data_IF_532754742584
#
_entry.id   IF_532754742584
#
_cell.length_a   1.000
_cell.length_b   1.000
_cell.length_c   1.000
_cell.angle_alpha   90.00
_cell.angle_beta   90.00
_cell.angle_gamma   90.00
#
_symmetry.space_group_name_H-M   'P 1'
#
loop_
_entity.id
_entity.type
_entity.pdbx_description
1 polymer ?
#
# COMPACT_ATOMS: atom_id res chain seq x y z
N UNK A 1 -8.11 17.73 0.18
CA UNK A 1 -9.15 18.10 -0.64
C UNK A 1 -8.57 19.04 -1.17
N UNK A 2 -8.67 20.25 -0.88
CA UNK A 2 -7.66 21.12 -1.26
C UNK A 2 -6.44 21.54 -2.13
N UNK A 3 -5.63 21.00 -1.49
CA UNK A 3 -4.71 20.41 -2.02
C UNK A 3 -4.50 19.62 -3.46
N UNK A 4 -5.48 18.83 -3.59
CA UNK A 4 -5.98 17.83 -4.64
C UNK A 4 -6.22 18.96 -6.06
N UNK A 5 -7.33 19.58 -5.54
CA UNK A 5 -8.04 20.41 -6.32
C UNK A 5 -7.35 21.67 -6.54
N UNK A 6 -6.29 22.51 -6.36
CA UNK A 6 -5.57 22.77 -6.70
C UNK A 6 -4.54 22.98 -7.68
N UNK A 7 -4.36 21.28 -7.79
CA UNK A 7 -3.56 20.88 -8.83
C UNK A 7 -4.37 19.85 -10.03
N UNK A 8 -6.00 19.94 -9.77
CA UNK A 8 -6.32 19.66 -10.93
C UNK A 8 -7.18 17.71 -10.27
N UNK A 9 -7.33 18.15 -9.74
CA UNK A 9 -7.18 16.04 -8.74
C UNK A 9 -6.89 15.06 -9.35
N UNK A 10 -5.09 14.96 -9.52
CA UNK A 10 -4.43 14.20 -10.48
C UNK A 10 -4.80 12.16 -10.45
N UNK A 11 -5.12 12.50 -9.22
CA UNK A 11 -5.56 10.88 -9.10
C UNK A 11 -6.80 10.29 -9.96
N UNK A 12 -7.19 11.27 -10.45
CA UNK A 12 -8.17 10.82 -11.81
C UNK A 12 -7.38 10.50 -13.18
N UNK A 13 -6.44 10.88 -13.31
CA UNK A 13 -5.61 10.76 -14.38
C UNK A 13 -4.46 9.80 -14.09
N UNK A 14 -4.44 9.41 -13.05
CA UNK A 14 -3.03 8.59 -12.79
C UNK A 14 -3.25 7.23 -11.95
N UNK A 15 -3.28 6.21 -12.23
CA UNK A 15 -3.54 5.12 -10.85
C UNK A 15 -2.62 5.17 -9.55
N UNK A 16 -3.19 5.40 -8.37
CA UNK A 16 -2.61 5.58 -7.12
C UNK A 16 -2.90 4.60 -6.40
N UNK A 17 -1.78 3.73 -5.94
CA UNK A 17 -2.05 2.34 -4.94
C UNK A 17 -1.59 2.94 -3.94
N UNK A 18 -2.25 2.52 -2.62
CA UNK A 18 -1.88 2.76 -1.32
C UNK A 18 -1.50 1.45 -0.58
N UNK A 19 -0.32 2.02 0.33
CA UNK A 19 -0.03 0.79 0.97
C UNK A 19 0.22 1.51 2.63
N UNK A 20 -0.27 0.59 3.45
CA UNK A 20 -0.25 0.81 4.61
C UNK A 20 -0.01 -0.18 5.64
N UNK A 21 0.68 -0.13 6.86
CA UNK A 21 1.21 -1.23 7.85
C UNK A 21 2.27 -0.72 9.01
N UNK A 22 2.58 -1.49 9.86
CA UNK A 22 3.76 -1.19 10.78
C UNK A 22 4.76 -1.51 9.63
N UNK A 23 5.09 -2.49 9.10
CA UNK A 23 6.63 -3.08 8.52
C UNK A 23 5.67 -3.67 7.02
N UNK A 24 6.94 -3.53 6.21
CA UNK A 24 6.31 -3.71 4.62
C UNK A 24 6.09 -2.72 3.32
N UNK A 25 5.99 -1.89 4.35
CA UNK A 25 5.65 -0.80 3.09
C UNK A 25 6.33 -0.31 1.88
N UNK A 26 7.21 -0.15 2.92
CA UNK A 26 8.40 0.33 1.61
C UNK A 26 8.93 -1.09 0.67
N UNK A 27 9.14 -2.07 1.15
CA UNK A 27 9.14 -3.52 0.18
C UNK A 27 8.26 -3.52 -0.71
N UNK A 28 6.56 -3.45 -0.30
CA UNK A 28 6.32 -3.05 -1.11
C UNK A 28 5.69 -2.47 -2.21
N UNK A 29 5.81 -0.89 -1.79
CA UNK A 29 5.72 0.06 -2.47
C UNK A 29 6.98 -0.60 -3.44
N UNK A 30 7.92 -0.19 -3.53
CA UNK A 30 9.23 -0.45 -4.12
C UNK A 30 9.37 -1.59 -5.30
N UNK A 31 8.78 -3.10 -4.75
CA UNK A 31 8.43 -4.37 -5.28
C UNK A 31 6.95 -4.06 -6.26
N UNK A 32 6.54 -3.60 -6.43
CA UNK A 32 5.22 -3.02 -6.87
C UNK A 32 5.57 -2.41 -8.06
N UNK A 33 6.28 -1.02 -7.75
CA UNK A 33 6.66 -0.20 -8.81
C UNK A 33 7.52 -0.98 -9.65
N UNK A 34 8.50 -1.66 -9.54
CA UNK A 34 9.49 -2.40 -10.49
C UNK A 34 9.16 -3.57 -10.78
N UNK A 35 7.82 -4.16 -10.60
CA UNK A 35 6.54 -4.88 -11.82
C UNK A 35 6.27 -4.19 -12.61
N UNK A 36 5.32 -3.35 -11.98
CA UNK A 36 4.45 -2.65 -13.45
C UNK A 36 5.43 -1.76 -14.06
N UNK A 37 7.09 -1.59 -14.24
CA UNK A 37 7.46 -1.12 -14.73
C UNK A 37 8.53 -2.37 -16.26
N UNK A 38 8.67 -3.38 -14.97
CA UNK A 38 8.87 -4.67 -16.19
C UNK A 38 7.83 -5.37 -16.89
N UNK A 39 6.52 -4.87 -16.91
CA UNK A 39 5.49 -4.96 -17.32
C UNK A 39 5.01 -3.66 -18.26
N UNK A 40 5.82 -3.23 -18.79
CA UNK A 40 5.93 -1.35 -19.32
C UNK A 40 4.89 -0.35 -19.37
N UNK A 41 4.97 -0.60 -17.64
CA UNK A 41 3.61 0.41 -17.10
C UNK A 41 4.56 1.33 -16.55
N UNK A 42 5.04 2.62 -16.93
CA UNK A 42 5.82 3.46 -16.33
C UNK A 42 4.93 3.91 -14.70
N UNK A 43 6.23 3.67 -13.84
CA UNK A 43 6.20 3.35 -12.39
C UNK A 43 6.60 4.29 -11.92
N UNK A 44 6.07 4.95 -10.38
CA UNK A 44 6.92 5.72 -9.41
C UNK A 44 6.45 5.42 -7.84
N UNK A 45 7.38 5.44 -6.83
CA UNK A 45 7.47 5.25 -5.56
C UNK A 45 7.13 6.36 -4.82
N UNK A 46 6.04 6.72 -4.04
CA UNK A 46 6.39 7.85 -2.85
C UNK A 46 6.26 6.90 -1.37
N UNK A 47 8.05 7.04 -1.03
CA UNK A 47 7.94 6.72 0.22
C UNK A 47 9.51 6.90 1.02
N UNK A 48 9.51 6.47 1.99
CA UNK A 48 10.79 6.37 2.66
C UNK A 48 11.97 6.33 1.95
N UNK A 49 12.21 5.79 0.77
CA UNK A 49 13.26 5.93 0.00
C UNK A 49 13.60 7.04 -0.83
N UNK A 50 12.06 8.10 -1.08
CA UNK A 50 12.28 9.06 -2.24
C UNK A 50 12.29 10.10 -1.24
N UNK A 51 12.05 10.66 -0.23
CA UNK A 51 12.15 11.54 0.35
C UNK A 51 12.14 11.94 1.66
N UNK A 52 12.06 13.08 2.62
CA UNK A 52 12.36 13.20 3.80
C UNK A 52 11.43 12.88 4.87
N UNK A 53 10.33 12.15 4.25
CA UNK A 53 9.14 11.78 5.05
C UNK A 53 8.70 10.10 4.38
N UNK A 54 7.64 9.39 4.83
CA UNK A 54 7.10 8.47 4.23
C UNK A 54 5.96 8.72 3.36
N UNK A 55 5.35 9.68 3.94
CA UNK A 55 4.50 10.17 3.53
C UNK A 55 4.23 11.83 2.82
N UNK A 56 4.69 11.94 2.13
CA UNK A 56 4.85 14.00 2.40
C UNK A 56 3.34 14.58 2.95
N UNK A 57 3.29 15.84 3.18
CA UNK A 57 2.60 16.55 3.35
C UNK A 57 1.24 16.96 2.48
N UNK A 58 0.44 16.74 2.70
CA UNK A 58 -0.90 17.25 1.85
C UNK A 58 -0.46 18.13 0.03
N UNK A 59 0.23 19.57 -0.22
CA UNK A 59 0.83 19.99 -0.96
C UNK A 59 1.61 19.41 -2.01
N UNK A 60 2.58 19.19 -1.37
CA UNK A 60 3.41 18.35 -1.79
C UNK A 60 3.01 17.06 -2.44
N UNK A 61 2.74 15.88 -1.62
CA UNK A 61 1.74 14.96 -2.32
C UNK A 61 0.79 14.85 -3.42
N UNK A 62 0.01 15.76 -3.48
CA UNK A 62 -0.50 16.45 -4.55
C UNK A 62 0.37 16.68 -5.72
N UNK A 63 1.41 17.71 -5.81
CA UNK A 63 2.52 18.11 -6.31
C UNK A 63 2.98 16.33 -6.96
N UNK A 64 3.34 15.99 -6.19
CA UNK A 64 4.26 14.72 -6.76
C UNK A 64 3.51 14.11 -7.83
N UNK A 65 2.36 13.98 -7.60
CA UNK A 65 0.86 12.79 -8.49
C UNK A 65 0.60 14.14 -9.87
N UNK A 66 0.52 15.21 -9.54
CA UNK A 66 0.36 16.03 -10.70
C UNK A 66 1.68 16.25 -11.83
N UNK A 67 2.42 16.35 -11.02
CA UNK A 67 4.20 16.12 -11.85
C UNK A 67 4.29 14.64 -12.66
N UNK A 68 4.18 13.63 -12.18
CA UNK A 68 4.45 12.55 -12.57
C UNK A 68 3.26 12.14 -13.65
N UNK A 69 2.06 12.76 -13.60
CA UNK A 69 1.02 12.54 -14.37
C UNK A 69 1.52 13.23 -15.90
N UNK A 70 1.82 14.70 -15.60
CA UNK A 70 2.62 15.42 -16.87
C UNK A 70 3.86 14.72 -17.51
N UNK A 71 4.29 14.40 -16.61
CA UNK A 71 5.76 13.23 -17.47
C UNK A 71 5.24 11.94 -17.72
N UNK A 72 4.15 11.54 -18.01
CA UNK A 72 3.67 10.51 -18.33
C UNK A 72 3.53 9.04 -17.48
N UNK A 73 3.63 9.31 -15.97
CA UNK A 73 3.45 8.00 -15.41
C UNK A 73 2.11 7.54 -15.15
N UNK A 74 2.18 6.62 -14.76
CA UNK A 74 0.73 6.01 -15.43
C UNK A 74 0.01 4.92 -14.12
N UNK A 75 1.47 4.95 -12.89
CA UNK A 75 1.27 4.29 -11.72
C UNK A 75 1.96 5.13 -11.24
N UNK A 76 1.33 5.22 -9.37
CA UNK A 76 2.52 5.78 -8.52
C UNK A 76 1.42 4.68 -7.31
N UNK A 77 2.80 4.23 -6.71
CA UNK A 77 3.15 3.32 -5.65
C UNK A 77 3.36 4.04 -4.24
N UNK A 78 2.27 4.81 -3.53
CA UNK A 78 2.36 5.14 -1.92
C UNK A 78 2.39 4.86 -0.88
N UNK A 79 3.65 4.67 0.12
CA UNK A 79 3.62 4.67 1.30
C UNK A 79 2.46 5.59 2.56
N UNK A 80 1.89 4.84 3.06
CA UNK A 80 0.71 5.83 3.76
C UNK A 80 0.44 5.81 5.19
N UNK A 81 1.31 6.37 5.47
CA UNK A 81 1.89 6.43 7.26
C UNK A 81 -0.04 6.28 7.88
N UNK A 82 0.11 6.04 9.31
CA UNK A 82 -0.67 5.98 9.95
C UNK A 82 -0.61 7.83 10.55
N UNK A 83 0.64 8.54 10.78
CA UNK A 83 0.39 9.95 10.74
C UNK A 83 -0.06 10.54 9.49
N UNK A 84 0.07 9.84 8.39
CA UNK A 84 -0.17 10.89 7.14
C UNK A 84 -1.74 10.50 6.99
N UNK A 85 -2.94 9.59 7.84
CA UNK A 85 -4.24 9.52 7.58
C UNK A 85 -4.60 10.12 8.37
N UNK A 86 -3.92 10.52 9.98
CA UNK A 86 -4.53 11.09 11.26
C UNK A 86 -4.37 12.68 11.26
N UNK A 87 -3.43 12.66 10.05
CA UNK A 87 -2.94 13.96 9.84
C UNK A 87 -3.61 14.36 8.11
N UNK A 88 -4.79 13.67 7.60
CA UNK A 88 -5.32 14.07 6.28
C UNK A 88 -4.34 14.51 4.90
N UNK A 89 -3.05 13.91 5.30
CA UNK A 89 -1.86 14.03 4.19
C UNK A 89 -2.50 13.79 2.53
N UNK A 90 -3.46 12.37 3.11
CA UNK A 90 -3.65 11.88 1.58
C UNK A 90 -5.07 12.36 1.13
N UNK A 91 -6.11 13.11 1.44
CA UNK A 91 -7.14 13.08 1.74
C UNK A 91 -7.06 13.94 0.38
N UNK A 92 -8.47 13.88 -0.83
CA UNK A 92 -8.40 14.32 -2.36
C UNK A 92 -7.84 13.06 -2.85
N UNK A 93 -6.82 12.20 -2.24
CA UNK A 93 -6.98 10.77 -3.52
C UNK A 93 -7.47 9.67 -3.34
N UNK A 94 -7.92 9.66 -4.86
CA UNK A 94 -8.42 8.29 -5.12
C UNK A 94 -7.74 6.87 -5.25
N UNK A 95 -7.73 6.22 -4.62
CA UNK A 95 -6.42 5.15 -4.98
C UNK A 95 -7.31 3.78 -5.72
N UNK A 96 -6.71 3.48 -6.68
CA UNK A 96 -7.05 2.53 -7.59
C UNK A 96 -7.00 1.28 -6.44
N UNK A 97 -6.70 0.70 -5.86
CA UNK A 97 -6.00 0.02 -4.41
C UNK A 97 -5.67 0.34 -3.84
N UNK A 98 -5.83 -0.32 -2.50
CA UNK A 98 -4.83 -0.15 -1.43
C UNK A 98 -4.43 -1.64 -0.57
N UNK A 99 -3.46 -1.23 0.28
CA UNK A 99 -2.96 -2.64 0.84
C UNK A 99 -2.70 -2.52 2.20
N UNK A 100 -2.76 -3.30 3.80
CA UNK A 100 -2.81 -3.92 4.33
C UNK A 100 -1.69 -4.74 4.92
N UNK A 101 -0.47 -4.66 4.96
CA UNK A 101 0.56 -5.41 5.63
C UNK A 101 0.53 -6.19 6.85
N UNK A 102 0.30 -5.21 7.57
CA UNK A 102 0.01 -5.87 9.25
C UNK A 102 0.23 -4.78 10.16
N UNK A 103 0.14 -5.38 11.66
CA UNK A 103 -0.27 -4.06 12.88
C UNK A 103 0.69 -4.84 13.63
N UNK A 104 1.84 -4.17 13.61
CA UNK A 104 2.94 -4.43 14.90
C UNK A 104 2.74 -3.23 16.32
N UNK A 105 3.31 -3.09 16.92
CA UNK A 105 3.29 -2.08 18.04
C UNK A 105 4.62 -0.97 17.71
N UNK A 106 3.76 0.03 17.06
CA UNK A 106 4.65 1.10 16.47
C UNK A 106 3.70 2.49 17.12
N UNK A 107 5.04 3.46 16.75
CA UNK A 107 4.11 4.73 17.14
C UNK A 107 3.14 5.22 18.45
N UNK A 108 3.42 4.63 19.69
CA UNK A 108 2.35 5.19 20.47
C UNK A 108 3.03 6.12 21.18
N UNK A 109 4.30 6.87 20.70
CA UNK A 109 4.74 8.45 20.95
C UNK A 109 3.74 9.38 20.37
N UNK A 110 2.87 9.02 19.51
CA UNK A 110 2.10 9.78 18.43
C UNK A 110 0.30 9.37 18.49
N UNK A 111 0.26 7.86 18.83
CA UNK A 111 -1.11 7.51 19.00
C UNK A 111 -0.95 7.08 20.43
N UNK A 112 -1.94 7.31 21.23
CA UNK A 112 -1.78 6.81 22.35
C UNK A 112 -2.39 5.57 22.35
N UNK A 113 -3.10 4.77 21.91
CA UNK A 113 -3.60 3.52 22.49
C UNK A 113 -3.08 2.77 21.17
N UNK A 114 -3.27 1.78 20.80
CA UNK A 114 -2.92 0.60 19.57
C UNK A 114 -4.61 0.99 19.27
N UNK A 115 -5.35 0.88 19.42
CA UNK A 115 -6.49 1.22 19.18
C UNK A 115 -6.70 2.28 18.24
N UNK A 116 -6.23 3.64 18.32
CA UNK A 116 -6.08 4.55 18.03
C UNK A 116 -5.15 4.31 17.03
N UNK A 117 -3.92 3.84 16.77
CA UNK A 117 -2.76 3.17 15.96
C UNK A 117 -3.98 2.73 14.96
N UNK A 118 -4.73 1.41 15.00
CA UNK A 118 -5.08 0.62 13.88
C UNK A 118 -6.50 1.25 13.60
N UNK A 119 -7.12 2.47 13.80
CA UNK A 119 -8.29 3.28 13.81
C UNK A 119 -7.47 4.62 12.63
N UNK A 120 -6.05 4.77 12.88
CA UNK A 120 -6.20 5.69 12.20
C UNK A 120 -5.24 5.20 10.34
N UNK A 121 -4.95 3.87 10.55
CA UNK A 121 -5.21 3.11 9.39
C UNK A 121 -6.33 2.37 8.47
N UNK A 122 -7.33 2.36 9.41
CA UNK A 122 -8.35 1.72 9.02
C UNK A 122 -9.35 2.86 8.19
N UNK A 123 -8.92 4.48 8.01
CA UNK A 123 -9.55 5.20 7.38
C UNK A 123 -9.25 5.47 5.94
N UNK A 124 -7.97 4.56 5.47
CA UNK A 124 -7.13 4.34 4.07
C UNK A 124 -8.68 2.94 3.72
N UNK A 125 -8.72 2.54 4.34
CA UNK A 125 -9.92 1.19 4.06
C UNK A 125 -11.55 1.89 3.88
N UNK A 126 -12.13 2.68 3.07
CA UNK A 126 -13.33 3.44 3.13
C UNK A 126 -13.20 3.56 1.58
N UNK A 127 -15.06 3.43 1.30
CA UNK A 127 -15.07 4.00 -0.35
C UNK A 127 -14.59 5.70 -0.41
N UNK A 128 -14.62 6.15 0.24
CA UNK A 128 -13.94 7.96 -0.16
C UNK A 128 -12.29 7.78 -0.67
N UNK A 129 -12.08 6.43 -0.56
CA UNK A 129 -10.58 6.48 -0.77
C UNK A 129 -10.34 5.50 -1.91
N UNK A 130 -11.00 4.10 -1.75
CA UNK A 130 -10.72 3.01 -2.74
C UNK A 130 -12.36 2.24 -2.51
N UNK A 131 -12.43 1.49 -3.22
CA UNK A 131 -13.40 0.07 -3.78
C UNK A 131 -12.50 -0.99 -3.75
N UNK A 132 -11.40 -1.05 -3.68
CA UNK A 132 -10.44 -2.48 -3.65
C UNK A 132 -9.28 -2.54 -2.34
N UNK A 133 -9.30 -3.17 -1.66
CA UNK A 133 -8.27 -4.08 -0.70
C UNK A 133 -7.59 -5.46 -0.85
N UNK A 134 -6.49 -5.29 -0.59
CA UNK A 134 -4.86 -6.51 -0.58
C UNK A 134 -5.04 -6.68 1.07
N UNK A 135 -5.32 -7.48 1.86
CA UNK A 135 -5.23 -7.44 3.60
C UNK A 135 -4.36 -8.72 3.59
N UNK A 136 -3.36 -8.29 4.01
CA UNK A 136 -2.60 -9.63 4.65
C UNK A 136 -3.19 -10.20 5.91
N UNK A 137 -3.69 -11.57 6.24
CA UNK A 137 -4.37 -11.55 7.22
C UNK A 137 -3.91 -13.11 7.93
N UNK A 138 -2.82 -12.69 8.33
CA UNK A 138 -1.88 -13.89 8.88
C UNK A 138 -1.92 -13.86 10.44
N UNK A 139 -2.58 -12.49 11.15
CA UNK A 139 -2.84 -11.81 12.26
C UNK A 139 -4.56 -11.66 12.60
N UNK A 140 -4.55 -11.62 13.96
CA UNK A 140 -5.79 -11.65 14.24
C UNK A 140 -5.58 -9.91 13.92
N UNK A 141 -5.27 -8.89 13.51
CA UNK A 141 -5.57 -7.83 13.36
C UNK A 141 -5.59 -7.57 11.62
N UNK A 142 -4.83 -8.25 10.86
CA UNK A 142 -5.19 -8.19 9.43
C UNK A 142 -6.46 -9.12 9.14
N UNK A 143 -7.08 -10.13 10.10
CA UNK A 143 -8.84 -10.32 9.57
C UNK A 143 -9.47 -9.39 9.93
N UNK A 144 -9.45 -8.74 10.95
CA UNK A 144 -10.09 -7.56 11.56
C UNK A 144 -10.53 -7.17 10.64
N UNK A 145 -9.10 -6.07 10.29
CA UNK A 145 -8.97 -5.37 8.80
C UNK A 145 -9.61 -5.83 7.64
N UNK A 146 -10.06 -7.13 7.76
CA UNK A 146 -10.57 -7.72 6.30
C UNK A 146 -12.19 -7.48 6.14
N UNK A 147 -12.56 -8.09 7.39
CA UNK A 147 -13.99 -8.03 7.91
C UNK A 147 -14.29 -6.40 8.07
N UNK A 148 -13.52 -5.64 8.56
CA UNK A 148 -14.08 -4.19 8.35
C UNK A 148 -13.77 -3.53 7.35
N UNK A 149 -13.12 -4.00 6.55
CA UNK A 149 -12.46 -3.51 5.11
C UNK A 149 -14.48 -4.20 4.25
N UNK A 150 -14.64 -4.95 4.04
CA UNK A 150 -15.86 -6.17 3.51
C UNK A 150 -17.42 -5.07 4.20
N UNK A 151 -17.22 -4.65 5.29
CA UNK A 151 -17.98 -4.52 5.89
C UNK A 151 -18.47 -3.15 5.31
N UNK A 152 -17.40 -2.05 4.89
CA UNK A 152 -17.51 -1.01 4.55
C UNK A 152 -17.94 -1.08 3.05
N UNK A 153 -18.04 -2.19 2.22
CA UNK A 153 -18.24 -2.16 0.86
C UNK A 153 -16.92 -2.45 0.05
N UNK A 154 -15.83 -2.61 0.49
CA UNK A 154 -15.19 -2.76 -0.68
C UNK A 154 -14.85 -4.39 -1.30
N UNK A 155 -14.25 -4.26 -1.79
CA UNK A 155 -13.81 -5.35 -2.86
C UNK A 155 -12.49 -6.26 -2.15
N UNK A 156 -12.61 -6.85 -1.20
CA UNK A 156 -11.39 -7.19 -0.51
C UNK A 156 -10.87 -8.97 -0.64
N UNK A 157 -9.39 -8.52 -1.54
CA UNK A 157 -8.44 -10.29 -1.57
C UNK A 157 -8.00 -9.99 -0.40
N UNK A 158 -8.59 -11.16 0.17
CA UNK A 158 -7.42 -11.84 1.20
C UNK A 158 -5.95 -12.57 1.26
N UNK A 159 -4.81 -12.40 1.64
CA UNK A 159 -3.73 -13.03 1.16
C UNK A 159 -2.92 -13.28 2.51
N UNK A 160 -2.13 -14.83 2.34
CA UNK A 160 -2.10 -15.14 3.93
C UNK A 160 -0.73 -16.25 3.13
N UNK A 161 0.41 -15.80 4.39
CA UNK A 161 2.07 -16.34 3.71
C UNK A 161 1.80 -17.97 4.13
N UNK A 162 1.02 -18.61 4.78
CA UNK A 162 0.85 -19.89 5.43
C UNK A 162 0.09 -20.34 4.14
N UNK A 163 -0.51 -19.84 2.95
CA UNK A 163 -1.79 -20.56 2.04
C UNK A 163 -0.97 -20.34 0.66
N UNK A 164 0.50 -19.69 0.86
CA UNK A 164 0.98 -19.70 -0.32
C UNK A 164 1.93 -20.92 -0.48
N UNK A 165 1.94 -21.62 -1.65
CA UNK A 165 3.21 -22.41 -1.53
C UNK A 165 4.63 -21.80 -1.85
N UNK A 166 5.04 -21.69 -0.80
CA UNK A 166 6.58 -20.89 -0.72
C UNK A 166 7.65 -21.35 -0.34
N UNK A 167 8.97 -21.32 -1.08
CA UNK A 167 10.18 -21.33 -0.82
C UNK A 167 10.94 -20.56 -0.52
N UNK A 168 11.29 -20.44 1.25
CA UNK A 168 12.12 -19.10 1.88
C UNK A 168 13.56 -19.80 2.03
N UNK A 169 14.19 -18.94 1.39
CA UNK A 169 15.76 -19.56 1.43
C UNK A 169 16.64 -18.08 2.30
N UNK A 170 17.50 -17.88 2.35
CA UNK A 170 18.34 -16.71 3.22
C UNK A 170 18.31 -15.70 2.16
N UNK A 171 18.72 -15.55 0.89
CA UNK A 171 18.59 -14.42 0.43
C UNK A 171 17.22 -14.26 -0.66
N UNK A 172 16.20 -15.42 -0.40
CA UNK A 172 15.39 -15.85 -1.73
C UNK A 172 14.42 -16.13 -1.19
N UNK A 173 13.22 -15.52 -1.89
CA UNK A 173 11.80 -15.74 -1.68
C UNK A 173 11.28 -16.41 -2.98
N UNK A 174 10.54 -17.61 -3.25
CA UNK A 174 9.71 -18.03 -4.49
C UNK A 174 8.32 -18.53 -3.80
N UNK A 175 7.49 -17.91 -4.74
CA UNK A 175 5.85 -17.93 -4.38
C UNK A 175 5.47 -18.52 -5.62
N UNK A 176 4.67 -19.62 -5.44
CA UNK A 176 3.82 -20.16 -6.49
C UNK A 176 2.21 -19.26 -5.93
N UNK A 177 1.47 -18.54 -6.83
CA UNK A 177 0.19 -18.20 -6.78
C UNK A 177 -0.19 -18.01 -7.96
N UNK A 178 -1.66 -18.55 -7.92
CA UNK A 178 -2.40 -18.03 -9.16
C UNK A 178 -1.81 -18.97 -10.75
N UNK A 179 -1.16 -20.02 -10.47
CA UNK A 179 -0.45 -20.65 -11.43
C UNK A 179 0.86 -20.12 -11.94
N UNK A 180 1.27 -18.94 -11.61
CA UNK A 180 2.28 -17.98 -11.57
C UNK A 180 3.48 -18.89 -10.87
N UNK A 181 4.63 -18.12 -10.84
CA UNK A 181 5.96 -18.39 -10.04
C UNK A 181 6.69 -16.96 -9.86
N UNK A 182 6.80 -16.64 -8.64
CA UNK A 182 6.84 -15.49 -8.39
C UNK A 182 8.37 -15.49 -7.73
N UNK A 183 9.02 -14.64 -7.78
CA UNK A 183 10.76 -14.94 -7.43
C UNK A 183 11.55 -13.46 -6.90
N UNK A 184 11.61 -13.24 -6.04
CA UNK A 184 12.48 -12.13 -5.33
C UNK A 184 13.88 -12.56 -4.44
N UNK A 185 15.07 -11.62 -5.17
CA UNK A 185 16.09 -11.61 -4.51
C UNK A 185 16.34 -11.29 -2.89
N UNK A 186 15.29 -11.69 -2.25
CA UNK A 186 15.22 -10.85 -0.72
C UNK A 186 14.48 -12.09 0.12
N UNK A 187 15.50 -12.75 1.45
CA UNK A 187 15.19 -13.48 1.77
C UNK A 187 14.35 -13.33 2.83
N UNK A 188 13.89 -14.57 3.87
CA UNK A 188 12.68 -13.81 4.92
C UNK A 188 11.41 -14.51 4.98
N UNK A 189 10.50 -14.69 5.85
CA UNK A 189 9.31 -15.60 5.86
C UNK A 189 7.94 -14.37 5.50
N UNK A 190 8.44 -13.05 6.22
CA UNK A 190 7.62 -11.77 6.04
C UNK A 190 7.63 -11.24 4.49
N UNK A 191 8.39 -11.61 3.54
CA UNK A 191 8.37 -11.60 2.44
C UNK A 191 7.76 -11.85 1.50
N UNK A 192 6.84 -13.24 2.09
CA UNK A 192 5.65 -13.76 1.22
C UNK A 192 4.45 -13.17 1.11
N UNK A 193 4.11 -12.96 2.34
CA UNK A 193 2.96 -11.53 2.34
C UNK A 193 3.18 -10.78 1.38
N UNK A 194 4.38 -9.88 1.83
CA UNK A 194 4.77 -8.60 0.98
C UNK A 194 4.44 -9.41 -0.73
N UNK A 195 5.08 -10.33 -1.41
CA UNK A 195 5.03 -10.73 -2.64
C UNK A 195 4.21 -11.08 -2.85
N UNK A 196 3.13 -12.03 -2.27
CA UNK A 196 1.38 -11.82 -2.49
C UNK A 196 0.88 -10.42 -2.80
N UNK A 197 0.88 -9.45 -1.86
CA UNK A 197 0.33 -8.13 -1.97
C UNK A 197 0.81 -7.07 -3.36
N UNK A 198 1.83 -7.38 -3.82
CA UNK A 198 2.37 -7.16 -4.72
C UNK A 198 1.98 -8.23 -5.89
N UNK A 199 1.70 -9.29 -5.86
CA UNK A 199 0.81 -9.89 -6.88
C UNK A 199 -0.32 -9.42 -7.33
N UNK A 200 -1.17 -9.86 -6.16
CA UNK A 200 -2.42 -8.96 -6.64
C UNK A 200 -2.75 -7.42 -6.83
N UNK A 201 -1.79 -6.51 -6.38
CA UNK A 201 -2.03 -5.39 -6.47
C UNK A 201 -1.42 -5.28 -8.11
N UNK A 202 -0.63 -5.72 -8.61
CA UNK A 202 -0.03 -6.35 -10.33
C UNK A 202 -0.88 -5.96 -11.12
N UNK A 203 -2.21 -7.38 -11.09
CA UNK A 203 -3.27 -7.60 -12.18
C UNK A 203 -4.52 -6.29 -11.84
#
# INVERSE_FOLDING_TARGET
LLAAAVVGDPSHDLRVVGVTGTNGKTSVAHMLAGVLDSLGRRSEAIGTLSGIRTTPEAPEFQRCLAAWSREGVECVVAEVSSHALAQHRVDGTRFSGVAFTNLGREHLDYHATMEEYAAAKDRLFSPTFTDKAVIVVDDQAGRLQADRATAAGLEVVEVSSDSANASVERQRVEVSWRGGRLKVPVGGRFMVANVLVVAELAL
#
